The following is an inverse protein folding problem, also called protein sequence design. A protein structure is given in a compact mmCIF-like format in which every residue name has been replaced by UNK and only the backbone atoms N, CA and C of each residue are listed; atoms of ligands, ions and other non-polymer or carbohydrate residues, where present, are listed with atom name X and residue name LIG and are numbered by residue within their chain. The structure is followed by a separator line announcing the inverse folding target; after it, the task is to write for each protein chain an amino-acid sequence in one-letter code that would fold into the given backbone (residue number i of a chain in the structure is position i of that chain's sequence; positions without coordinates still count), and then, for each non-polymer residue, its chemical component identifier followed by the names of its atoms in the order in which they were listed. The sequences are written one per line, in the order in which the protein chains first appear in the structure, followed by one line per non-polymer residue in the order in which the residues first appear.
data_IF_899575190792
#
_entry.id   IF_899575190792
#
_cell.length_a   1.000
_cell.length_b   1.000
_cell.length_c   1.000
_cell.angle_alpha   90.00
_cell.angle_beta   90.00
_cell.angle_gamma   90.00
#
_symmetry.space_group_name_H-M   'P 1'
#
loop_
_entity.id
_entity.type
_entity.pdbx_description
1 polymer ?
#
# COMPACT_ATOMS: atom_id res chain seq x y z
N UNK A 1 19.21 -22.96 -0.09
CA UNK A 1 18.65 -22.13 0.77
C UNK A 1 19.39 -20.44 0.32
N UNK A 2 18.69 -19.81 0.45
CA UNK A 2 19.20 -18.25 -0.17
C UNK A 2 20.09 -17.90 1.08
N UNK A 3 21.50 -17.86 1.31
CA UNK A 3 22.42 -17.77 2.32
C UNK A 3 22.50 -16.19 2.67
N UNK A 4 21.73 -15.25 2.08
CA UNK A 4 21.68 -14.05 2.67
C UNK A 4 20.89 -13.21 1.94
N UNK A 5 19.83 -12.33 2.62
CA UNK A 5 18.82 -11.61 1.81
C UNK A 5 19.01 -10.57 2.16
N UNK A 6 18.64 -9.30 0.98
CA UNK A 6 19.09 -8.61 1.04
C UNK A 6 17.89 -7.77 1.10
N UNK A 7 17.30 -7.14 2.43
CA UNK A 7 15.67 -6.25 2.58
C UNK A 7 15.99 -4.53 2.33
N UNK A 8 15.06 -4.12 1.99
CA UNK A 8 15.12 -2.12 2.23
C UNK A 8 13.58 -2.17 2.29
N UNK A 9 13.69 -1.07 3.75
CA UNK A 9 12.83 -0.33 4.20
C UNK A 9 12.28 1.07 3.46
N UNK A 10 11.37 1.54 2.81
CA UNK A 10 11.74 3.09 2.03
C UNK A 10 11.12 3.92 2.88
N UNK A 11 11.48 4.82 3.13
CA UNK A 11 11.56 5.48 3.60
C UNK A 11 11.34 7.48 2.29
N UNK A 12 10.55 7.28 2.04
CA UNK A 12 9.59 8.40 1.06
C UNK A 12 8.25 8.71 1.11
N UNK A 13 7.83 10.03 0.63
CA UNK A 13 6.71 10.55 0.96
C UNK A 13 6.20 9.80 0.31
N UNK A 14 4.54 10.37 -0.72
CA UNK A 14 3.70 10.04 -1.58
C UNK A 14 3.68 11.71 -2.14
N UNK A 15 3.01 11.62 -3.02
CA UNK A 15 2.30 12.75 -3.76
C UNK A 15 1.41 12.66 -2.81
N UNK A 16 0.80 14.01 -2.39
CA UNK A 16 -0.26 14.12 -1.70
C UNK A 16 -1.87 14.01 -2.37
N UNK A 17 -2.79 13.58 -2.09
CA UNK A 17 -3.79 13.35 -3.22
C UNK A 17 -3.95 12.97 -4.98
N UNK A 18 -2.53 13.18 -5.24
CA UNK A 18 -1.86 12.89 -7.04
C UNK A 18 -1.65 11.35 -6.91
N UNK A 19 -3.01 10.32 -7.38
CA UNK A 19 -2.69 8.95 -7.53
C UNK A 19 -1.52 8.42 -8.34
N UNK A 20 -1.50 9.22 -9.43
CA UNK A 20 -0.70 8.85 -10.74
C UNK A 20 0.71 9.62 -10.77
N UNK A 21 1.29 10.46 -9.69
CA UNK A 21 2.22 10.65 -9.30
C UNK A 21 3.19 10.06 -7.97
N UNK A 22 2.18 9.50 -7.40
CA UNK A 22 2.40 8.46 -6.11
C UNK A 22 2.99 6.81 -6.93
N UNK A 23 2.24 6.81 -8.28
CA UNK A 23 2.06 5.45 -8.41
C UNK A 23 3.56 5.11 -9.19
N UNK A 24 3.98 6.60 -10.21
CA UNK A 24 5.09 6.97 -11.07
C UNK A 24 6.03 7.11 -9.99
N UNK A 25 5.88 7.52 -8.99
CA UNK A 25 7.42 7.23 -7.72
C UNK A 25 7.90 5.97 -7.17
N UNK A 26 6.71 5.25 -6.92
CA UNK A 26 6.53 4.19 -6.65
C UNK A 26 7.14 3.29 -7.12
N UNK A 27 6.89 3.21 -8.63
CA UNK A 27 7.66 2.54 -9.46
C UNK A 27 9.26 2.90 -9.94
N UNK A 28 9.57 3.91 -9.80
CA UNK A 28 10.57 4.57 -9.64
C UNK A 28 11.42 4.08 -8.64
N UNK A 29 11.04 4.26 -7.38
CA UNK A 29 11.55 3.41 -5.96
C UNK A 29 11.73 1.48 -6.47
N UNK A 30 11.02 0.72 -6.79
CA UNK A 30 11.01 -0.22 -6.95
C UNK A 30 12.01 -0.79 -7.93
N UNK A 31 12.10 -0.16 -9.52
CA UNK A 31 12.99 0.23 -10.06
C UNK A 31 14.57 0.32 -9.51
N UNK A 32 14.47 1.51 -8.50
CA UNK A 32 15.83 1.49 -7.77
C UNK A 32 16.33 0.12 -7.07
N UNK A 33 15.64 -0.09 -6.41
CA UNK A 33 15.42 -1.65 -5.13
C UNK A 33 16.02 -2.49 -6.09
N UNK A 34 15.28 -2.80 -7.05
CA UNK A 34 15.98 -3.88 -8.33
C UNK A 34 17.54 -3.53 -8.95
N UNK A 35 17.94 -2.08 -8.89
CA UNK A 35 19.48 -1.79 -9.49
C UNK A 35 20.22 -2.25 -8.25
N UNK A 36 19.63 -2.19 -6.67
CA UNK A 36 20.91 -2.09 -5.77
C UNK A 36 20.27 -3.79 -5.37
N UNK A 37 19.90 -4.36 -6.44
CA UNK A 37 19.76 -6.14 -5.83
C UNK A 37 19.01 -6.46 -4.45
N UNK A 38 17.83 -5.89 -3.87
CA UNK A 38 17.04 -6.41 -3.17
C UNK A 38 16.56 -7.27 -3.61
N UNK A 39 15.77 -8.12 -2.40
CA UNK A 39 15.03 -9.49 -2.79
C UNK A 39 13.51 -9.28 -2.10
N UNK A 40 13.43 -8.16 -1.14
CA UNK A 40 12.32 -7.43 -0.16
C UNK A 40 11.91 -6.09 -0.51
N UNK A 41 11.43 -5.29 -0.84
CA UNK A 41 10.81 -3.82 -0.57
C UNK A 41 9.73 -3.89 -0.01
N UNK A 42 9.87 -3.00 1.21
CA UNK A 42 8.51 -2.19 2.10
C UNK A 42 8.57 -0.67 2.11
N UNK A 43 7.39 -0.58 1.77
CA UNK A 43 6.93 0.42 1.63
C UNK A 43 5.98 1.21 3.17
N UNK A 44 6.68 2.52 3.25
CA UNK A 44 5.53 2.99 4.73
C UNK A 44 4.43 2.42 4.59
N UNK A 45 3.49 2.86 5.83
CA UNK A 45 2.05 2.70 5.93
C UNK A 45 1.17 3.83 5.37
N UNK A 46 -0.25 3.11 4.44
CA UNK A 46 -1.12 4.28 3.90
C UNK A 46 -0.16 5.14 2.89
N UNK A 47 0.90 4.71 2.28
CA UNK A 47 1.61 5.60 1.41
C UNK A 47 0.95 6.36 0.58
N UNK A 48 0.84 5.05 -0.21
CA UNK A 48 -0.11 5.29 -1.61
C UNK A 48 -1.18 6.03 -0.99
N UNK A 49 -1.93 6.78 -1.84
CA UNK A 49 -3.05 7.79 -1.62
C UNK A 49 -2.49 8.57 -0.01
N UNK A 50 -1.87 8.95 0.46
CA UNK A 50 -1.33 9.26 1.70
C UNK A 50 -1.92 9.15 2.84
N UNK A 51 -1.18 9.48 4.02
CA UNK A 51 -2.14 9.25 5.50
C UNK A 51 -2.30 10.16 6.16
N UNK A 52 -3.92 9.96 6.65
CA UNK A 52 -4.17 11.50 7.30
C UNK A 52 -3.56 12.38 8.19
N UNK A 53 -2.38 12.96 7.96
CA UNK A 53 -1.88 13.92 9.06
C UNK A 53 -2.34 14.68 9.45
N UNK A 54 -3.72 15.61 9.10
CA UNK A 54 -4.27 16.25 9.35
C UNK A 54 -5.30 16.11 10.39
N UNK A 55 -5.25 14.90 10.71
CA UNK A 55 -5.97 14.39 12.01
C UNK A 55 -5.97 15.18 13.15
N UNK A 56 -6.96 16.22 13.46
CA UNK A 56 -7.19 17.06 14.90
C UNK A 56 -6.15 18.67 14.73
N UNK A 57 -5.72 18.83 13.43
CA UNK A 57 -4.77 19.70 13.35
C UNK A 57 -5.67 20.76 12.49
N UNK A 58 -6.94 20.48 11.28
CA UNK A 58 -7.66 21.40 11.05
C UNK A 58 -9.41 21.40 11.69
N UNK A 59 -9.87 22.57 11.14
CA UNK A 59 -11.51 22.30 11.13
C UNK A 59 -12.24 21.12 10.68
N UNK A 60 -12.92 20.72 11.63
CA UNK A 60 -14.23 19.85 11.05
C UNK A 60 -14.16 19.55 9.15
N UNK A 61 -14.88 21.12 8.82
CA UNK A 61 -15.38 21.41 7.76
C UNK A 61 -14.06 20.74 6.70
N UNK A 62 -12.62 21.27 6.85
CA UNK A 62 -11.24 21.14 6.16
C UNK A 62 -11.25 19.59 6.29
N UNK A 63 -11.15 19.05 7.41
CA UNK A 63 -11.24 17.62 7.28
C UNK A 63 -12.20 16.71 6.90
N UNK A 64 -13.22 17.27 6.67
CA UNK A 64 -14.18 16.43 5.50
C UNK A 64 -13.83 16.87 3.97
N UNK A 65 -13.81 17.80 3.65
CA UNK A 65 -12.94 18.33 2.64
C UNK A 65 -11.77 17.35 2.21
N UNK A 66 -10.63 16.95 2.88
CA UNK A 66 -9.46 16.56 2.85
C UNK A 66 -9.62 14.92 2.81
N UNK A 67 -10.81 14.25 3.40
CA UNK A 67 -11.63 12.69 3.47
C UNK A 67 -12.22 13.02 2.17
N UNK A 68 -12.91 13.73 1.46
CA UNK A 68 -12.91 13.65 0.02
C UNK A 68 -11.50 13.44 -1.33
N UNK A 69 -10.97 14.32 -0.70
CA UNK A 69 -9.71 14.13 -1.83
C UNK A 69 -8.68 12.48 -1.37
N UNK A 70 -8.43 12.38 -0.34
CA UNK A 70 -8.32 11.48 0.53
C UNK A 70 -9.19 9.99 -0.73
N UNK A 71 -10.48 9.91 -0.60
CA UNK A 71 -11.09 9.01 -1.07
C UNK A 71 -11.24 9.17 -2.54
N UNK A 72 -11.00 10.33 -3.36
CA UNK A 72 -10.89 10.73 -4.35
C UNK A 72 -9.50 9.77 -5.32
N UNK A 73 -8.71 9.75 -4.65
CA UNK A 73 -7.26 9.22 -4.76
C UNK A 73 -6.89 7.79 -4.75
N UNK A 74 -7.84 7.42 -3.19
CA UNK A 74 -7.19 5.74 -3.11
C UNK A 74 -7.24 4.64 -4.23
N UNK A 75 -7.02 3.89 -4.09
CA UNK A 75 -6.70 2.60 -5.05
C UNK A 75 -7.53 1.68 -4.88
N UNK A 76 -8.49 0.95 -5.96
CA UNK A 76 -8.40 -0.30 -5.64
C UNK A 76 -7.78 -1.75 -5.72
N UNK A 77 -7.94 -2.69 -5.00
CA UNK A 77 -7.07 -3.92 -4.68
C UNK A 77 -7.67 -5.02 -4.90
N UNK A 78 -8.06 -6.36 -5.88
CA UNK A 78 -6.91 -5.41 -7.18
C UNK A 78 -7.21 -3.98 -8.48
N UNK A 79 -7.01 -3.80 -8.87
CA UNK A 79 -7.12 -2.88 -9.68
C UNK A 79 -5.62 -2.20 -11.01
N UNK A 80 -6.00 -1.44 -11.10
CA UNK A 80 -5.20 -0.61 -12.33
C UNK A 80 -3.95 -0.34 -11.69
N UNK A 81 -3.84 0.22 -10.81
CA UNK A 81 -2.79 0.79 -9.93
C UNK A 81 -1.98 -0.41 -9.21
N UNK A 82 -2.34 -1.58 -9.06
CA UNK A 82 -1.75 -2.63 -8.70
C UNK A 82 -0.93 -3.67 -9.72
N UNK A 83 -1.68 -3.53 -10.57
CA UNK A 83 -1.23 -4.28 -11.75
C UNK A 83 -0.14 -3.82 -12.37
N UNK A 84 0.18 -2.44 -12.49
CA UNK A 84 1.31 -1.64 -12.73
C UNK A 84 2.39 -1.50 -11.31
N UNK A 85 2.25 -1.60 -10.38
CA UNK A 85 3.21 -2.15 -9.22
C UNK A 85 3.93 -3.34 -9.59
N UNK A 86 2.58 -4.65 -9.99
CA UNK A 86 3.22 -5.69 -10.05
C UNK A 86 3.83 -5.70 -11.33
N UNK A 87 3.38 -4.90 -12.73
CA UNK A 87 4.21 -4.69 -13.71
C UNK A 87 5.65 -4.42 -13.42
N UNK A 88 5.64 -3.90 -12.66
CA UNK A 88 7.27 -2.98 -11.81
C UNK A 88 8.19 -4.17 -10.83
N UNK A 89 7.21 -4.69 -10.18
CA UNK A 89 8.00 -5.52 -9.24
C UNK A 89 9.05 -6.65 -10.12
N UNK A 90 7.74 -7.09 -11.44
CA UNK A 90 8.38 -8.22 -12.04
C UNK A 90 9.66 -7.67 -13.35
N UNK A 91 9.78 -6.84 -13.18
CA UNK A 91 10.85 -5.80 -14.38
C UNK A 91 11.84 -5.77 -13.67
N UNK A 92 11.76 -5.57 -11.99
CA UNK A 92 12.90 -4.93 -11.10
C UNK A 92 13.39 -6.30 -10.35
N UNK A 93 12.66 -7.70 -10.48
CA UNK A 93 12.71 -8.69 -9.81
C UNK A 93 12.70 -8.30 -8.47
N UNK A 94 12.00 -7.72 -7.83
CA UNK A 94 11.59 -7.23 -6.33
C UNK A 94 10.53 -7.80 -5.40
N UNK A 95 10.38 -8.32 -4.64
CA UNK A 95 8.87 -8.41 -4.39
C UNK A 95 8.75 -7.10 -3.37
N UNK A 96 7.43 -6.91 -3.33
CA UNK A 96 7.01 -5.42 -2.26
C UNK A 96 6.02 -5.65 -1.79
N UNK A 97 5.76 -5.03 -0.42
CA UNK A 97 4.82 -4.88 0.34
C UNK A 97 4.65 -3.42 0.34
N UNK A 98 3.58 -3.16 -0.20
CA UNK A 98 3.06 -1.73 -0.55
C UNK A 98 1.86 -0.75 0.73
N UNK A 99 2.14 -0.12 1.27
CA UNK A 99 0.62 0.46 2.37
C UNK A 99 0.18 1.27 1.49
N UNK A 100 -1.49 1.36 1.31
CA UNK A 100 -2.24 2.35 0.73
C UNK A 100 -3.36 2.44 1.83
N UNK A 101 -4.52 3.20 1.04
CA UNK A 101 -5.34 3.57 1.13
C UNK A 101 -6.28 2.89 0.25
N UNK A 102 -6.89 1.81 0.66
CA UNK A 102 -7.83 1.11 -0.51
C UNK A 102 -9.31 1.72 -0.31
N UNK A 103 -9.88 1.64 -1.32
CA UNK A 103 -11.57 1.74 -1.85
C UNK A 103 -11.58 0.13 -1.32
N UNK A 104 -12.93 -0.03 -0.65
CA UNK A 104 -13.82 -0.79 -0.71
C UNK A 104 -14.18 -1.53 -2.08
N UNK A 105 -14.46 -3.08 -2.64
CA UNK A 105 -14.56 -3.43 -3.34
C UNK A 105 -16.08 -3.94 -3.46
N UNK A 106 -16.52 -3.58 -2.87
CA UNK A 106 -17.99 -3.71 -2.84
C UNK A 106 -18.43 -2.59 -4.10
N UNK A 107 -19.36 -3.14 -5.17
CA UNK A 107 -20.08 -1.90 -5.57
C UNK A 107 -21.09 -0.81 -4.86
N UNK A 108 -20.92 0.40 -4.72
CA UNK A 108 -21.80 1.54 -4.19
C UNK A 108 -20.91 1.89 -2.41
N UNK A 109 -19.94 0.93 -2.40
CA UNK A 109 -19.30 1.25 -0.79
C UNK A 109 -17.93 2.42 -1.39
N UNK A 110 -18.44 3.16 -0.20
CA UNK A 110 -16.83 4.36 -0.98
C UNK A 110 -16.27 4.51 0.82
N UNK A 111 -15.94 3.41 1.59
CA UNK A 111 -15.38 2.89 3.06
C UNK A 111 -13.97 2.91 2.28
N UNK A 112 -12.81 3.46 2.99
CA UNK A 112 -11.53 3.41 2.73
C UNK A 112 -11.30 2.65 4.36
N UNK A 113 -10.18 1.58 3.61
CA UNK A 113 -8.91 0.84 4.62
C UNK A 113 -7.73 0.95 4.60
N UNK A 114 -7.11 0.93 5.60
CA UNK A 114 -5.60 0.98 5.67
C UNK A 114 -5.36 -0.20 5.45
N UNK A 115 -4.58 -0.72 4.52
CA UNK A 115 -4.33 -2.02 3.68
C UNK A 115 -2.89 -2.00 3.49
N UNK A 116 -2.52 -3.29 3.80
CA UNK A 116 -0.94 -3.62 3.11
C UNK A 116 -1.20 -4.58 1.85
N UNK A 117 -0.80 -4.70 0.59
CA UNK A 117 -0.65 -4.79 -0.58
C UNK A 117 1.03 -5.71 -0.69
N UNK A 118 0.82 -6.97 -1.18
CA UNK A 118 2.01 -8.23 -1.07
C UNK A 118 1.65 -8.55 -2.51
N UNK A 119 3.13 -8.19 -3.32
CA UNK A 119 3.54 -8.28 -4.65
C UNK A 119 4.54 -9.21 -4.76
N UNK A 120 4.72 -10.03 -5.87
CA UNK A 120 5.91 -10.81 -5.46
C UNK A 120 6.67 -10.95 -7.45
N UNK A 121 7.74 -10.87 -6.73
CA UNK A 121 8.59 -10.50 -7.85
C UNK A 121 8.60 -11.27 -9.05
N UNK A 122 7.38 -11.86 -9.25
CA UNK A 122 7.16 -12.49 -11.00
C UNK A 122 6.09 -11.79 -11.08
N UNK A 123 5.94 -10.65 -10.82
CA UNK A 123 4.38 -9.90 -10.93
C UNK A 123 3.19 -10.96 -10.64
N UNK A 124 3.32 -11.45 -9.64
CA UNK A 124 1.78 -11.81 -8.96
C UNK A 124 1.15 -11.06 -7.95
N UNK A 125 0.07 -10.54 -7.90
CA UNK A 125 -0.97 -9.98 -7.09
C UNK A 125 -0.91 -11.05 -5.64
N UNK A 126 0.03 -11.49 -4.73
CA UNK A 126 -0.18 -12.23 -3.68
C UNK A 126 -1.63 -11.95 -2.74
N UNK A 127 -1.97 -10.91 -2.43
CA UNK A 127 -2.87 -10.52 -1.66
C UNK A 127 -2.78 -9.51 -1.25
N UNK A 128 -3.82 -9.09 0.09
CA UNK A 128 -3.64 -8.23 0.96
C UNK A 128 -4.45 -8.32 2.61
N UNK A 129 -3.92 -7.46 3.34
CA UNK A 129 -4.00 -7.06 4.48
C UNK A 129 -4.98 -6.20 4.87
N UNK A 130 -6.48 -5.98 5.37
CA UNK A 130 -6.66 -4.58 5.80
C UNK A 130 -6.50 -4.25 7.73
N UNK A 131 -6.37 -3.53 8.26
CA UNK A 131 -6.00 -3.29 9.31
C UNK A 131 -6.92 -3.63 10.24
N UNK A 132 -6.71 -4.34 10.85
CA UNK A 132 -8.11 -4.88 11.93
C UNK A 132 -8.91 -3.81 12.93
N UNK A 133 -8.32 -3.51 13.04
CA UNK A 133 -8.40 -2.28 14.06
C UNK A 133 -7.95 -0.62 13.75
N UNK A 134 -8.40 0.40 13.34
CA UNK A 134 -8.02 1.13 13.39
C UNK A 134 -7.57 2.55 14.75
N UNK A 135 -6.83 3.19 14.72
CA UNK A 135 -6.45 3.16 16.27
C UNK A 135 -6.94 4.77 16.56
N UNK A 136 -7.50 4.90 17.67
CA UNK A 136 -8.31 6.22 18.14
C UNK A 136 -8.78 6.92 16.48
N UNK A 137 -8.25 8.36 16.40
CA UNK A 137 -9.02 8.73 15.45
C UNK A 137 -8.83 8.35 13.99
N UNK A 138 -8.14 7.66 14.22
CA UNK A 138 -7.70 7.16 12.45
C UNK A 138 -9.67 6.15 12.17
N UNK A 139 -10.13 5.80 13.06
CA UNK A 139 -11.31 5.46 12.83
C UNK A 139 -12.40 6.26 12.41
N UNK A 140 -11.88 7.56 11.84
CA UNK A 140 -12.96 8.47 11.36
C UNK A 140 -13.05 8.81 9.88
N UNK A 141 -11.43 7.55 9.33
CA UNK A 141 -11.01 7.77 8.02
C UNK A 141 -11.35 6.17 7.44
N UNK A 142 -10.83 5.33 8.49
CA UNK A 142 -11.12 3.94 7.99
C UNK A 142 -11.85 2.84 8.22
N UNK A 143 -12.30 1.92 7.59
CA UNK A 143 -13.12 0.93 8.11
C UNK A 143 -12.27 -0.23 8.82
N UNK A 144 -12.68 -1.27 9.58
CA UNK A 144 -12.31 -1.68 10.17
C UNK A 144 -12.30 -3.44 9.33
N UNK A 145 -10.72 -4.04 9.45
CA UNK A 145 -10.53 -5.38 8.77
C UNK A 145 -10.88 -6.32 9.12
N UNK A 146 -10.92 -7.91 8.61
CA UNK A 146 -11.59 -9.22 9.38
C UNK A 146 -10.64 -9.92 9.56
N UNK A 147 -10.86 -10.97 10.03
CA UNK A 147 -9.77 -12.53 10.04
C UNK A 147 -9.25 -12.54 8.80
N UNK A 148 -10.08 -12.99 7.67
CA UNK A 148 -10.08 -13.53 6.28
C UNK A 148 -8.63 -12.95 5.42
N UNK A 149 -8.28 -12.21 5.81
CA UNK A 149 -7.66 -11.50 5.39
C UNK A 149 -5.87 -11.54 6.36
N UNK A 150 -5.84 -12.35 7.93
CA UNK A 150 -4.78 -12.47 8.27
C UNK A 150 -3.86 -13.65 8.04
N UNK A 151 -2.92 -13.45 7.05
CA UNK A 151 -2.40 -14.44 6.65
C UNK A 151 -1.00 -13.99 6.28
N UNK A 152 -0.08 -15.15 6.23
CA UNK A 152 1.04 -14.43 5.65
C UNK A 152 1.39 -15.31 4.21
N UNK A 153 2.01 -14.80 3.26
CA UNK A 153 2.57 -14.95 2.09
C UNK A 153 3.47 -15.80 1.53
N UNK A 154 3.80 -17.09 0.31
CA UNK A 154 4.53 -17.88 0.42
C UNK A 154 5.34 -16.79 -0.89
N UNK A 155 6.81 -16.29 -0.56
CA UNK A 155 7.72 -16.15 -1.24
C UNK A 155 8.74 -16.72 -1.99
N UNK A 156 9.41 -16.74 -2.96
CA UNK A 156 10.52 -17.27 -3.29
C UNK A 156 12.10 -17.03 -2.36
N UNK A 157 11.93 -16.13 -1.19
CA UNK A 157 12.54 -15.71 -0.08
C UNK A 157 11.98 -16.51 1.39
N UNK A 158 10.92 -16.95 1.14
CA UNK A 158 10.12 -17.27 2.14
C UNK A 158 8.84 -16.65 2.67
N UNK A 159 8.35 -17.18 3.87
CA UNK A 159 6.78 -16.66 4.21
C UNK A 159 6.89 -15.31 4.83
N UNK A 160 6.06 -14.25 4.36
CA UNK A 160 5.98 -13.05 4.76
C UNK A 160 4.74 -12.31 5.42
N UNK A 161 4.63 -11.88 6.40
CA UNK A 161 3.17 -11.22 6.70
C UNK A 161 3.42 -10.13 7.76
N UNK A 162 2.12 -9.39 7.60
CA UNK A 162 2.07 -7.94 8.14
C UNK A 162 0.83 -7.72 8.13
#
# INVERSE_FOLDING_TARGET
MVTMLRVGAAQVSPKFFDRAGTLKKTIGVIEEAGRLGLDLLVFPETYFAAYPYWRGAVSVRRSTELIVEMQRSAIRVPGEETEELAAAARRARVNCVIGCNELDDRPGSLTLYNTLVFVGRDGRLLGRHRKLMPTHSERVYWGMGDASDIRAFDMDIGRVGG
#
